data_IF_563845587820
#
_entry.id   IF_563845587820
#
_cell.length_a   1.000
_cell.length_b   1.000
_cell.length_c   1.000
_cell.angle_alpha   90.00
_cell.angle_beta   90.00
_cell.angle_gamma   90.00
#
_symmetry.space_group_name_H-M   'P 1'
#
loop_
_entity.id
_entity.type
_entity.pdbx_description
1 polymer ?
#
# COMPACT_ATOMS: atom_id res chain seq x y z
N UNK A 1 -6.29 -7.57 -11.69
CA UNK A 1 -6.40 -8.72 -12.22
C UNK A 1 -7.19 -8.47 -13.22
N UNK A 2 -6.51 -9.43 -14.76
CA UNK A 2 -7.12 -9.32 -16.37
C UNK A 2 -8.60 -10.29 -16.25
N UNK A 3 -8.59 -10.89 -15.12
CA UNK A 3 -9.58 -12.17 -15.32
C UNK A 3 -11.09 -11.55 -14.55
N UNK A 4 -10.90 -11.02 -13.73
CA UNK A 4 -11.90 -10.07 -12.81
C UNK A 4 -11.48 -8.84 -12.53
N UNK A 5 -11.92 -7.98 -13.20
CA UNK A 5 -11.65 -6.45 -13.00
C UNK A 5 -12.84 -5.97 -11.75
N UNK A 6 -13.14 -7.15 -11.18
CA UNK A 6 -14.16 -6.86 -10.27
C UNK A 6 -15.45 -6.08 -10.15
N UNK A 7 -15.99 -5.76 -10.82
CA UNK A 7 -17.29 -5.91 -11.81
C UNK A 7 -18.45 -5.58 -10.77
N UNK A 8 -18.63 -6.57 -10.80
CA UNK A 8 -20.19 -6.95 -9.93
C UNK A 8 -19.66 -6.48 -8.08
N UNK A 9 -20.69 -5.71 -8.18
CA UNK A 9 -21.41 -6.04 -6.40
C UNK A 9 -21.37 -7.20 -5.83
N UNK A 10 -20.86 -7.63 -5.00
CA UNK A 10 -21.20 -8.98 -4.27
C UNK A 10 -21.68 -9.04 -2.61
N UNK A 11 -23.12 -9.39 -2.94
CA UNK A 11 -24.25 -9.01 -1.74
C UNK A 11 -24.91 -7.65 -1.59
N UNK A 12 -25.45 -7.75 -2.75
CA UNK A 12 -26.43 -6.28 -2.33
C UNK A 12 -25.88 -4.77 -2.34
N UNK A 13 -24.65 -4.69 -1.92
CA UNK A 13 -23.97 -3.60 -1.49
C UNK A 13 -22.98 -2.97 -2.63
N UNK A 14 -23.03 -1.46 -3.46
CA UNK A 14 -21.21 -1.78 -4.23
C UNK A 14 -20.70 -1.91 -3.88
N UNK A 15 -19.26 -2.76 -3.81
CA UNK A 15 -18.10 -2.93 -3.11
C UNK A 15 -17.25 -2.39 -3.98
N UNK A 16 -17.36 -1.33 -4.59
CA UNK A 16 -16.63 -0.57 -5.29
C UNK A 16 -15.78 -1.40 -6.48
N UNK A 17 -15.32 -0.37 -7.11
CA UNK A 17 -14.41 -0.98 -7.98
C UNK A 17 -12.96 -1.17 -7.79
N UNK A 18 -11.97 -2.14 -8.41
CA UNK A 18 -10.65 -1.84 -7.49
C UNK A 18 -9.62 -1.55 -8.38
N UNK A 19 -8.53 -0.84 -8.17
CA UNK A 19 -7.30 -0.67 -8.07
C UNK A 19 -6.28 -1.77 -8.46
N UNK A 20 -5.08 -1.23 -9.44
CA UNK A 20 -3.74 -2.66 -8.86
C UNK A 20 -2.58 -1.19 -9.02
N UNK A 21 -2.91 0.32 -8.92
CA UNK A 21 -1.86 1.09 -8.07
C UNK A 21 -2.30 2.17 -6.78
N UNK A 22 -1.90 1.73 -5.84
CA UNK A 22 -2.45 2.36 -4.63
C UNK A 22 -1.23 3.67 -3.97
N UNK A 23 -1.59 3.98 -2.99
CA UNK A 23 -1.20 5.94 -2.64
C UNK A 23 -0.43 5.05 -1.09
N UNK A 24 1.10 5.47 -1.07
CA UNK A 24 1.81 5.28 -0.11
C UNK A 24 1.18 6.14 1.40
N UNK A 25 1.30 4.83 2.37
CA UNK A 25 0.82 5.60 3.37
C UNK A 25 1.94 5.38 4.66
N UNK A 26 3.33 5.36 4.05
CA UNK A 26 4.08 5.64 5.17
C UNK A 26 5.06 4.66 5.12
N UNK A 27 5.95 4.60 6.13
CA UNK A 27 7.14 3.50 6.62
C UNK A 27 6.25 2.65 8.17
N UNK A 28 5.20 2.96 7.74
CA UNK A 28 4.87 2.19 9.07
C UNK A 28 3.10 1.31 8.82
N UNK A 29 2.36 1.31 9.88
CA UNK A 29 1.18 0.66 9.49
C UNK A 29 0.27 1.98 9.64
N UNK A 30 -0.93 1.39 8.54
CA UNK A 30 -1.80 2.55 8.67
C UNK A 30 -3.23 2.50 9.81
N UNK A 31 -2.60 1.54 10.67
CA UNK A 31 -4.27 1.46 11.66
C UNK A 31 -2.64 1.28 12.84
N UNK A 32 -2.67 1.69 13.86
CA UNK A 32 -2.05 1.74 15.33
C UNK A 32 -2.86 1.92 16.70
N UNK A 33 -2.61 1.47 17.39
CA UNK A 33 -3.37 1.41 18.63
C UNK A 33 -3.31 2.77 19.43
N UNK A 34 -2.27 3.40 19.00
CA UNK A 34 -2.15 5.04 18.96
C UNK A 34 -2.75 5.88 18.32
N UNK A 35 -2.66 5.45 17.09
CA UNK A 35 -3.62 5.87 16.10
C UNK A 35 -4.51 5.34 15.17
N UNK A 36 -5.48 4.96 15.73
CA UNK A 36 -6.90 3.76 15.17
C UNK A 36 -7.23 4.78 13.91
N UNK A 37 -6.99 5.54 13.82
CA UNK A 37 -7.84 6.42 12.69
C UNK A 37 -7.23 6.38 11.43
N UNK A 38 -5.31 6.65 11.94
CA UNK A 38 -4.41 6.60 10.38
C UNK A 38 -4.07 7.80 10.14
N UNK A 39 -4.77 8.96 10.76
CA UNK A 39 -4.97 10.67 10.80
C UNK A 39 -3.17 11.02 10.88
N UNK A 40 -2.40 10.48 11.28
CA UNK A 40 -0.84 11.10 12.38
C UNK A 40 -0.16 10.33 11.48
N UNK A 41 -0.11 9.38 9.63
CA UNK A 41 0.83 8.93 9.34
C UNK A 41 2.00 9.10 8.64
N UNK A 42 2.71 8.87 7.91
CA UNK A 42 4.57 9.67 7.42
C UNK A 42 4.34 9.77 6.19
N UNK A 43 3.86 8.92 5.33
CA UNK A 43 3.57 9.20 3.95
C UNK A 43 2.17 9.82 3.42
N UNK A 44 2.93 10.31 1.92
CA UNK A 44 1.76 11.45 1.60
C UNK A 44 0.57 11.02 1.46
N UNK A 45 -0.06 10.01 1.66
CA UNK A 45 -1.46 10.01 1.59
C UNK A 45 -1.77 8.77 2.56
N UNK A 46 -3.26 9.46 3.36
CA UNK A 46 -3.38 8.57 4.48
C UNK A 46 -5.07 9.26 4.60
N UNK A 47 -5.63 8.54 5.30
CA UNK A 47 -7.14 9.07 5.91
C UNK A 47 -7.18 10.77 6.20
N UNK A 48 -7.97 10.97 5.34
CA UNK A 48 -8.42 12.97 5.71
C UNK A 48 -6.63 13.57 5.11
N UNK A 49 -5.71 13.26 4.92
CA UNK A 49 -4.52 13.74 4.66
C UNK A 49 -4.45 14.75 4.00
N UNK A 50 -3.70 16.05 4.63
CA UNK A 50 -3.79 17.69 4.06
C UNK A 50 -2.44 17.72 3.86
N UNK A 51 -1.59 17.07 3.12
CA UNK A 51 -0.14 16.89 2.93
C UNK A 51 0.14 18.39 1.69
N UNK A 52 0.96 19.24 1.94
CA UNK A 52 1.29 20.05 0.66
C UNK A 52 3.21 19.27 0.26
N UNK A 53 3.15 20.02 -0.75
CA UNK A 53 4.17 20.07 -1.41
C UNK A 53 5.37 20.39 -0.56
N UNK A 54 5.67 21.32 0.02
CA UNK A 54 6.13 22.15 1.25
C UNK A 54 6.31 21.10 2.35
N UNK A 55 5.52 20.28 2.49
CA UNK A 55 5.93 19.37 3.57
C UNK A 55 6.54 18.03 3.52
N UNK A 56 6.93 17.77 2.21
CA UNK A 56 8.02 16.69 2.17
C UNK A 56 9.19 17.52 1.70
N UNK A 57 9.64 17.59 2.93
CA UNK A 57 11.08 17.90 3.14
C UNK A 57 12.22 16.84 2.93
N UNK A 58 11.87 15.69 2.67
CA UNK A 58 12.96 14.55 2.08
C UNK A 58 13.12 15.02 0.70
N UNK A 59 12.75 15.18 0.02
CA UNK A 59 12.42 15.86 -1.43
C UNK A 59 11.20 15.16 -2.14
N UNK A 60 10.77 15.95 -3.01
CA UNK A 60 10.12 15.14 -3.96
C UNK A 60 10.43 14.29 -5.15
N UNK A 61 11.65 14.10 -5.39
CA UNK A 61 12.22 13.09 -5.75
C UNK A 61 13.18 11.89 -5.24
N UNK A 62 12.75 11.63 -3.70
CA UNK A 62 12.94 10.49 -2.80
C UNK A 62 11.68 9.96 -2.51
N UNK A 63 10.73 11.18 -2.30
CA UNK A 63 9.43 9.81 -1.18
C UNK A 63 8.05 9.64 -2.68
N UNK A 64 8.11 8.59 -1.98
CA UNK A 64 7.08 7.64 -3.36
C UNK A 64 6.12 7.94 -2.77
N UNK A 65 4.85 7.78 -4.06
CA UNK A 65 3.47 8.09 -4.04
C UNK A 65 2.61 7.07 -3.98
N UNK A 66 2.77 6.23 -5.30
CA UNK A 66 2.38 5.11 -5.65
C UNK A 66 2.78 3.97 -6.19
N UNK A 67 2.16 2.94 -5.68
CA UNK A 67 2.98 1.59 -6.28
C UNK A 67 2.02 0.70 -6.35
N UNK A 68 2.60 -0.22 -6.82
CA UNK A 68 2.00 -1.61 -7.49
C UNK A 68 1.09 -2.72 -6.28
N UNK A 69 -0.13 -3.04 -6.42
CA UNK A 69 -0.72 -3.92 -6.01
C UNK A 69 -1.43 -4.78 -6.26
N UNK A 70 -1.27 -6.35 -6.14
CA UNK A 70 -1.72 -7.77 -6.85
C UNK A 70 -3.39 -8.00 -6.26
N UNK A 71 -4.40 -7.74 -7.29
CA UNK A 71 -5.83 -7.86 -6.67
C UNK A 71 -5.85 -9.51 -6.73
N UNK A 72 -7.01 -9.85 -5.37
CA UNK A 72 -7.10 -11.18 -5.63
C UNK A 72 -8.52 -11.04 -5.87
N UNK A 73 -9.56 -12.24 -5.59
CA UNK A 73 -10.69 -12.38 -5.27
C UNK A 73 -11.30 -11.64 -4.64
N UNK A 74 -12.38 -10.73 -4.66
CA UNK A 74 -13.23 -10.10 -3.94
C UNK A 74 -14.08 -10.90 -2.61
N UNK A 75 -14.70 -11.93 -3.24
CA UNK A 75 -15.22 -13.23 -2.57
C UNK A 75 -13.74 -14.01 -1.98
N UNK A 76 -14.12 -13.77 -0.27
CA UNK A 76 -13.26 -15.09 0.60
C UNK A 76 -14.08 -15.04 1.13
N UNK A 77 -13.39 -16.35 2.09
CA UNK A 77 -13.71 -17.07 3.12
C UNK A 77 -14.37 -16.03 4.03
N UNK A 78 -15.88 -16.39 4.61
CA UNK A 78 -16.19 -15.32 5.68
C UNK A 78 -16.27 -13.68 5.47
N UNK A 79 -16.13 -12.81 4.59
CA UNK A 79 -16.52 -11.91 3.52
C UNK A 79 -15.79 -11.25 2.55
N UNK A 80 -14.69 -10.43 2.58
CA UNK A 80 -14.85 -9.22 1.10
C UNK A 80 -12.28 -9.25 0.93
N UNK A 81 -12.42 -9.15 0.38
CA UNK A 81 -10.98 -8.61 -0.06
C UNK A 81 -10.68 -7.39 -0.66
N UNK A 82 -10.35 -6.25 0.48
CA UNK A 82 -10.42 -5.42 0.00
C UNK A 82 -9.33 -4.52 -0.57
N UNK A 83 -8.46 -5.24 -0.36
CA UNK A 83 -7.12 -4.65 -1.37
C UNK A 83 -7.56 -4.53 -2.86
N UNK A 84 -7.28 -2.89 -2.95
CA UNK A 84 -7.17 -2.01 -4.46
C UNK A 84 -8.57 -1.61 -4.49
N UNK A 85 -9.64 -1.88 -3.34
CA UNK A 85 -11.17 -1.32 -3.19
C UNK A 85 -11.25 0.34 -3.31
N UNK A 86 -11.81 1.10 -4.32
CA UNK A 86 -11.94 2.21 -4.18
C UNK A 86 -13.35 2.43 -3.74
N UNK A 87 -13.60 3.87 -3.46
CA UNK A 87 -14.96 4.40 -3.04
C UNK A 87 -15.51 3.37 -1.80
N UNK A 88 -15.02 2.51 -1.51
CA UNK A 88 -15.43 1.87 -0.21
C UNK A 88 -14.42 1.35 0.51
N UNK A 89 -12.74 2.39 0.68
CA UNK A 89 -11.54 1.97 1.47
C UNK A 89 -11.71 1.14 2.91
N UNK A 90 -11.27 0.58 3.34
CA UNK A 90 -10.90 0.36 4.90
C UNK A 90 -9.31 -0.14 4.80
N UNK A 91 -9.45 -0.27 6.54
CA UNK A 91 -8.02 -1.25 7.21
C UNK A 91 -7.26 -1.29 5.52
N UNK A 92 -6.06 -0.33 5.30
CA UNK A 92 -5.41 -0.08 4.40
C UNK A 92 -5.59 -0.83 2.98
N UNK A 93 -6.80 -1.03 2.50
CA UNK A 93 -6.94 -1.39 1.53
C UNK A 93 -6.59 -0.85 0.28
N UNK A 94 -6.45 0.81 0.01
CA UNK A 94 -6.00 1.04 -0.74
C UNK A 94 -4.87 2.18 -0.80
N UNK A 95 -4.14 1.75 0.29
CA UNK A 95 -2.79 2.17 0.40
C UNK A 95 -1.92 0.98 0.73
N UNK A 96 -0.43 1.29 0.78
CA UNK A 96 0.78 0.75 0.67
C UNK A 96 1.52 0.97 1.86
N UNK A 97 2.45 0.63 2.43
CA UNK A 97 3.69 0.74 3.49
C UNK A 97 4.58 0.34 2.51
N UNK A 98 5.87 1.07 3.53
CA UNK A 98 6.71 0.44 2.32
C UNK A 98 7.76 -0.35 3.98
N UNK A 99 7.44 -0.46 4.86
CA UNK A 99 8.26 -1.20 5.75
C UNK A 99 8.21 -2.63 5.64
N UNK A 100 8.07 -3.29 4.47
CA UNK A 100 8.83 -4.08 3.68
C UNK A 100 8.69 -4.20 2.25
N UNK A 101 10.35 -4.84 1.88
CA UNK A 101 10.73 -4.47 0.32
C UNK A 101 9.69 -4.64 -0.91
N UNK A 102 9.27 -4.37 -1.79
CA UNK A 102 8.19 -4.92 -2.70
C UNK A 102 8.35 -6.23 -2.99
N UNK A 103 7.31 -7.04 -2.95
CA UNK A 103 7.24 -8.21 -3.20
C UNK A 103 7.24 -9.32 -2.08
N UNK A 104 7.76 -8.97 -1.05
CA UNK A 104 8.39 -9.53 0.16
C UNK A 104 7.12 -10.74 0.43
N UNK A 105 7.30 -11.50 1.23
CA UNK A 105 7.04 -12.38 1.66
C UNK A 105 6.02 -12.48 2.60
N UNK A 106 5.86 -11.39 3.56
CA UNK A 106 5.14 -10.74 4.66
C UNK A 106 4.22 -10.47 4.33
N UNK A 107 2.90 -11.09 4.77
CA UNK A 107 1.45 -11.53 4.33
C UNK A 107 0.78 -10.00 4.67
N UNK A 108 0.45 -9.37 3.97
CA UNK A 108 -0.73 -8.35 4.19
C UNK A 108 -1.17 -8.33 5.24
N UNK A 109 -1.97 -6.73 6.03
CA UNK A 109 -2.73 -7.22 7.17
C UNK A 109 -3.75 -6.32 6.73
N UNK A 110 -5.11 -6.52 6.19
CA UNK A 110 -6.08 -5.62 5.98
C UNK A 110 -7.56 -6.37 6.92
N UNK A 111 -7.13 -6.35 8.21
CA UNK A 111 -8.56 -6.78 9.63
C UNK A 111 -9.05 -7.92 9.43
N UNK A 112 -8.91 -9.11 8.48
CA UNK A 112 -9.45 -9.86 8.03
C UNK A 112 -10.34 -10.26 6.95
N UNK A 113 -9.76 -8.81 5.89
CA UNK A 113 -10.56 -8.72 4.81
C UNK A 113 -9.31 -8.66 3.76
N UNK A 114 -8.91 -10.17 4.06
CA UNK A 114 -7.61 -10.51 3.08
C UNK A 114 -7.66 -11.88 2.77
N UNK A 115 -8.01 -11.94 1.39
CA UNK A 115 -7.54 -13.38 0.32
C UNK A 115 -6.29 -13.62 -0.09
N UNK A 116 -5.77 -14.36 0.59
CA UNK A 116 -4.34 -14.89 0.18
C UNK A 116 -4.56 -15.46 -0.90
N UNK A 117 -3.75 -15.10 -1.71
CA UNK A 117 -3.07 -15.58 -2.88
C UNK A 117 -1.31 -15.54 -3.66
N UNK A 118 -1.51 -16.52 -4.83
CA UNK A 118 0.35 -16.60 -5.37
C UNK A 118 0.72 -15.20 -5.39
N UNK A 119 1.87 -15.01 -4.69
CA UNK A 119 2.34 -13.24 -4.40
C UNK A 119 1.60 -12.26 -3.37
N UNK A 120 0.61 -12.33 -3.41
CA UNK A 120 0.06 -11.36 -2.26
C UNK A 120 -0.40 -12.55 -1.04
N UNK A 121 0.47 -12.96 -0.37
CA UNK A 121 0.02 -13.69 1.07
C UNK A 121 -0.61 -12.70 2.04
N UNK A 122 -2.12 -13.03 2.92
CA UNK A 122 -2.40 -12.36 3.79
C UNK A 122 -1.44 -12.91 5.03
N UNK A 123 -1.14 -11.92 6.14
CA UNK A 123 -0.24 -12.27 7.29
C UNK A 123 -1.81 -12.34 8.47
N UNK A 124 -0.73 -12.62 9.69
CA UNK A 124 -1.85 -12.71 11.02
C UNK A 124 -2.67 -10.85 11.00
N UNK A 125 -3.93 -11.38 11.02
CA UNK A 125 -4.84 -10.13 10.65
C UNK A 125 -5.26 -9.60 12.10
N UNK A 126 -5.23 -8.31 11.87
CA UNK A 126 -5.23 -7.55 13.26
C UNK A 126 -5.93 -6.12 13.10
N UNK A 127 -6.35 -5.78 14.13
CA UNK A 127 -7.10 -4.46 14.24
C UNK A 127 -5.86 -3.01 14.12
N UNK A 128 -4.90 -3.75 15.11
CA UNK A 128 -3.90 -2.46 15.76
C UNK A 128 -2.33 -2.35 14.28
N UNK A 129 -2.49 -3.11 13.26
CA UNK A 129 -1.36 -2.99 12.53
C UNK A 129 -2.05 -3.44 10.97
N UNK A 130 -2.55 -2.70 10.99
CA UNK A 130 -3.28 -2.79 9.49
C UNK A 130 -2.21 -2.15 8.36
N UNK A 131 -1.73 -2.75 7.37
CA UNK A 131 -0.73 -2.69 6.31
C UNK A 131 -0.74 -3.52 5.23
N UNK A 132 -0.83 -2.89 3.78
CA UNK A 132 -0.73 -3.85 2.62
C UNK A 132 0.76 -3.12 1.99
N UNK A 133 1.22 -4.29 1.58
CA UNK A 133 2.66 -4.14 0.90
C UNK A 133 2.35 -3.95 -0.99
N UNK A 134 3.79 -3.11 -1.33
CA UNK A 134 3.56 -2.90 -3.20
C UNK A 134 3.84 -4.44 -3.46
N UNK A 135 3.35 -5.09 -4.57
CA UNK A 135 3.32 -6.09 -4.76
C UNK A 135 3.06 -5.89 -6.46
N UNK A 136 3.84 -6.78 -7.16
CA UNK A 136 3.64 -6.98 -8.54
C UNK A 136 3.37 -8.17 -9.17
N UNK A 137 3.26 -8.90 -10.25
CA UNK A 137 3.65 -9.86 -10.84
C UNK A 137 4.99 -9.63 -12.18
N UNK A 138 5.54 -8.76 -12.23
CA UNK A 138 6.87 -8.26 -12.53
C UNK A 138 7.78 -9.01 -12.35
N UNK A 139 8.90 -9.28 -13.15
CA UNK A 139 9.88 -10.22 -12.54
C UNK A 139 11.14 -9.42 -11.36
N UNK A 140 11.07 -9.36 -10.39
CA UNK A 140 12.22 -9.08 -9.74
C UNK A 140 11.89 -7.49 -9.37
N UNK A 141 10.55 -7.06 -8.88
CA UNK A 141 10.48 -5.56 -8.69
C UNK A 141 8.98 -5.13 -8.91
N UNK A 142 8.66 -3.88 -8.00
CA UNK A 142 7.67 -3.23 -9.29
C UNK A 142 7.74 -1.76 -9.82
N UNK A 143 6.49 -1.49 -10.34
CA UNK A 143 7.07 0.24 -10.54
C UNK A 143 6.30 1.19 -9.56
N UNK A 144 6.94 2.31 -9.39
CA UNK A 144 6.54 3.28 -8.49
C UNK A 144 6.76 4.42 -9.40
N UNK A 145 5.88 5.20 -8.81
CA UNK A 145 6.40 6.69 -9.03
C UNK A 145 6.03 7.39 -7.49
N UNK A 146 6.83 8.96 -7.47
CA UNK A 146 7.92 9.59 -6.52
C UNK A 146 6.95 10.58 -6.62
N UNK A 147 6.82 11.93 -5.35
CA UNK A 147 6.03 12.97 -5.61
C UNK A 147 6.64 13.85 -6.51
N UNK A 148 7.39 13.94 -7.40
CA UNK A 148 8.00 14.77 -8.40
C UNK A 148 7.23 13.92 -9.81
N UNK A 149 6.44 12.94 -9.32
CA UNK A 149 5.85 11.67 -10.54
C UNK A 149 6.69 11.53 -11.34
N UNK A 150 8.42 11.39 -10.99
CA UNK A 150 9.31 10.37 -11.30
C UNK A 150 8.79 9.05 -11.27
N UNK A 151 8.74 7.91 -12.22
CA UNK A 151 8.31 6.72 -12.76
C UNK A 151 9.54 5.83 -12.58
N UNK A 152 9.80 5.01 -11.87
CA UNK A 152 11.07 4.39 -11.28
C UNK A 152 10.73 2.36 -11.57
N UNK A 153 11.34 1.60 -11.84
CA UNK A 153 11.24 0.20 -11.34
C UNK A 153 11.87 -0.05 -10.32
N UNK A 154 11.71 -0.76 -9.16
CA UNK A 154 12.45 -0.91 -7.92
C UNK A 154 12.59 -1.94 -7.97
N UNK A 155 14.10 -2.87 -7.51
CA UNK A 155 14.14 -4.14 -7.53
C UNK A 155 13.71 -4.60 -5.61
N UNK A 156 13.40 -6.29 -6.26
CA UNK A 156 12.87 -6.83 -4.59
C UNK A 156 14.72 -6.35 -3.88
N UNK A 157 15.63 -6.54 -4.19
CA UNK A 157 16.75 -6.31 -3.73
C UNK A 157 17.20 -4.82 -3.46
N UNK A 158 15.95 -3.85 -3.56
CA UNK A 158 16.69 -2.73 -2.54
C UNK A 158 16.62 -2.96 -0.94
N UNK A 159 17.66 -2.02 -0.78
CA UNK A 159 17.99 -2.01 0.50
C UNK A 159 16.47 -1.84 1.54
N UNK A 160 16.47 -2.60 3.18
CA UNK A 160 15.08 -2.16 3.71
C UNK A 160 15.05 -1.12 4.17
N UNK A 161 15.98 -0.06 4.39
CA UNK A 161 16.31 1.05 5.35
C UNK A 161 15.89 1.98 4.14
N UNK A 162 16.93 1.89 2.81
CA UNK A 162 16.61 2.65 1.36
C UNK A 162 14.68 2.85 1.49
N UNK A 163 13.98 1.95 1.00
CA UNK A 163 12.81 1.85 0.78
C UNK A 163 12.04 2.10 2.12
N UNK A 164 12.08 1.81 2.84
CA UNK A 164 11.55 2.31 4.26
C UNK A 164 11.75 3.87 4.34
N UNK A 165 12.98 4.46 4.46
CA UNK A 165 13.04 5.88 4.02
C UNK A 165 12.31 6.31 3.12
N UNK A 166 12.67 6.11 1.37
CA UNK A 166 11.12 6.42 1.00
C UNK A 166 9.81 6.80 1.00
N UNK A 167 9.16 6.20 1.90
CA UNK A 167 7.96 6.00 2.24
C UNK A 167 7.49 6.95 3.50
N UNK A 168 8.73 8.05 3.84
CA UNK A 168 8.95 8.54 4.87
C UNK A 168 8.53 10.28 3.69
N UNK A 169 7.47 10.79 4.08
CA UNK A 169 7.78 12.68 3.64
C UNK A 169 8.94 13.60 4.20
N UNK A 170 9.21 13.27 5.37
CA UNK A 170 9.68 14.18 6.56
C UNK A 170 10.86 13.25 7.53
N UNK A 171 11.52 12.47 7.08
CA UNK A 171 12.00 11.12 8.31
C UNK A 171 13.45 11.82 8.17
N UNK A 172 13.83 13.13 7.28
CA UNK A 172 15.46 13.22 7.12
C UNK A 172 16.74 12.51 7.13
N UNK A 173 15.98 10.89 6.22
CA UNK A 173 16.72 9.86 5.99
C UNK A 173 17.65 10.26 4.79
N UNK A 174 19.14 10.30 4.72
CA UNK A 174 19.93 10.22 3.16
C UNK A 174 19.52 9.13 2.59
N UNK A 175 18.67 9.17 1.47
CA UNK A 175 18.66 8.17 0.43
C UNK A 175 19.73 8.75 -0.65
N UNK A 176 20.00 7.24 -0.41
CA UNK A 176 21.29 6.76 -1.80
C UNK A 176 20.18 6.21 -3.14
N UNK A 177 19.73 6.77 -3.78
CA UNK A 177 19.23 5.93 -4.82
C UNK A 177 19.64 4.49 -5.52
N UNK A 178 19.57 3.26 -5.97
CA UNK A 178 19.79 2.45 -6.61
C UNK A 178 20.27 2.68 -7.91
#
# INVERSE_FOLDING_TARGET
DPASPKIAATAGNPQGFHINFITCHGSGYATLAADPRGLNLDGVFYGLSKVRLTDITDGTSNTVMVSELIQGSDAIAGGHDVRGRMWNTVHAGTTFSTIYPPNSTVGDNTQGYCGAIPKAPCGAQSALNAFSLARSYHTGGVNMARADAGVRFITNSISPATWLAMGSRNGGEVINEP
#
